data_IF_582195964118
#
_entry.id   IF_582195964118
#
_cell.length_a   1.000
_cell.length_b   1.000
_cell.length_c   1.000
_cell.angle_alpha   90.00
_cell.angle_beta   90.00
_cell.angle_gamma   90.00
#
_symmetry.space_group_name_H-M   'P 1'
#
loop_
_entity.id
_entity.type
_entity.pdbx_description
1 polymer ?
#
# COMPACT_ATOMS: atom_id res chain seq x y z
N UNK A 1 26.78 23.88 30.00
CA UNK A 1 25.29 23.26 29.88
C UNK A 1 24.82 23.98 28.81
N UNK A 2 24.87 25.21 28.35
CA UNK A 2 24.21 25.39 27.04
C UNK A 2 24.89 24.26 25.99
N UNK A 3 25.80 24.15 25.74
CA UNK A 3 26.64 23.52 24.93
C UNK A 3 26.33 21.91 24.91
N UNK A 4 25.92 22.11 25.82
CA UNK A 4 25.47 19.91 26.01
C UNK A 4 24.26 19.86 25.73
N UNK A 5 23.15 20.97 25.65
CA UNK A 5 21.75 20.76 25.49
C UNK A 5 21.35 20.91 23.80
N UNK A 6 22.65 21.81 23.65
CA UNK A 6 22.45 22.14 21.87
C UNK A 6 23.11 21.23 21.41
N UNK A 7 24.00 20.20 21.62
CA UNK A 7 24.30 18.82 21.22
C UNK A 7 23.27 17.51 21.01
N UNK A 8 22.42 17.68 22.53
CA UNK A 8 21.32 16.76 22.36
C UNK A 8 20.22 16.96 21.83
N UNK A 9 19.67 18.26 21.72
CA UNK A 9 19.05 18.65 20.72
C UNK A 9 19.14 17.79 19.26
N UNK A 10 20.70 18.13 18.42
CA UNK A 10 20.86 18.27 17.40
C UNK A 10 20.90 16.52 17.11
N UNK A 11 21.18 16.00 18.17
CA UNK A 11 21.38 14.39 18.22
C UNK A 11 19.73 13.75 18.23
N UNK A 12 18.70 14.22 19.11
CA UNK A 12 17.48 13.59 19.00
C UNK A 12 17.04 14.54 17.15
N UNK A 13 17.18 15.47 17.20
CA UNK A 13 16.68 15.96 15.58
C UNK A 13 17.36 14.67 14.63
N UNK A 14 18.45 14.39 14.75
CA UNK A 14 19.09 13.26 13.65
C UNK A 14 18.48 12.08 13.75
N UNK A 15 18.43 11.51 14.85
CA UNK A 15 17.54 10.53 15.23
C UNK A 15 16.47 10.44 14.68
N UNK A 16 15.53 11.33 14.83
CA UNK A 16 14.21 11.67 14.31
C UNK A 16 14.03 11.60 12.96
N UNK A 17 14.86 11.99 12.03
CA UNK A 17 15.30 12.11 10.92
C UNK A 17 15.49 11.22 10.35
N UNK A 18 16.77 10.05 11.01
CA UNK A 18 17.07 8.88 10.18
C UNK A 18 15.63 7.83 9.50
N UNK A 19 15.89 8.01 8.12
CA UNK A 19 14.97 7.36 7.71
C UNK A 19 15.67 5.56 7.85
N UNK A 20 15.24 5.02 8.52
CA UNK A 20 15.31 3.98 9.33
C UNK A 20 16.11 3.13 8.01
N UNK A 21 17.60 2.04 8.20
CA UNK A 21 18.14 1.26 6.79
C UNK A 21 16.67 0.46 6.40
N UNK A 22 15.86 0.38 6.00
CA UNK A 22 15.16 -0.78 5.81
C UNK A 22 14.65 -0.94 4.58
N UNK A 23 15.87 -0.95 3.90
CA UNK A 23 15.84 -1.40 2.30
C UNK A 23 15.31 -3.08 2.55
N UNK A 24 14.28 -3.48 2.22
CA UNK A 24 13.74 -5.19 2.25
C UNK A 24 13.54 -5.67 3.61
N UNK A 25 12.45 -4.50 3.89
CA UNK A 25 12.17 -5.25 5.39
C UNK A 25 10.88 -6.81 4.64
N UNK A 26 11.36 -7.43 4.90
CA UNK A 26 9.88 -8.45 4.02
C UNK A 26 9.02 -9.08 5.42
N UNK A 27 7.62 -9.16 5.09
CA UNK A 27 6.62 -9.24 6.59
C UNK A 27 6.06 -8.07 7.05
N UNK A 28 6.04 -7.08 6.64
CA UNK A 28 5.29 -5.73 7.04
C UNK A 28 4.39 -6.02 7.39
N UNK A 29 3.47 -5.26 8.61
CA UNK A 29 2.40 -5.35 9.55
C UNK A 29 1.78 -4.33 8.14
N UNK A 30 0.23 -4.23 8.75
CA UNK A 30 -0.77 -2.90 8.41
C UNK A 30 0.05 -1.90 9.28
N UNK A 31 -0.13 -0.89 8.39
CA UNK A 31 0.84 0.65 8.43
C UNK A 31 1.76 0.71 8.10
N UNK A 32 2.63 0.20 8.22
CA UNK A 32 4.12 -0.23 8.17
C UNK A 32 4.36 0.78 6.46
N UNK A 33 5.85 1.38 6.62
CA UNK A 33 6.16 1.99 4.99
C UNK A 33 6.52 0.82 4.39
N UNK A 34 6.10 0.89 2.80
CA UNK A 34 6.11 -0.12 1.87
C UNK A 34 6.98 0.55 0.86
N UNK A 35 7.29 -0.19 -0.17
CA UNK A 35 8.04 0.60 -2.20
C UNK A 35 7.03 -0.61 -2.49
N UNK A 36 6.97 -1.89 -1.90
CA UNK A 36 6.25 -3.07 -2.65
C UNK A 36 5.29 -4.28 -2.01
N UNK A 37 4.30 -4.55 -2.35
CA UNK A 37 3.34 -5.22 -2.01
C UNK A 37 3.86 -6.41 -1.66
N UNK A 38 4.68 -7.22 -2.08
CA UNK A 38 5.53 -8.05 -1.75
C UNK A 38 5.90 -8.36 -0.26
N UNK A 39 6.89 -6.83 0.27
CA UNK A 39 6.98 -6.93 1.68
C UNK A 39 5.91 -7.07 2.68
N UNK A 40 4.81 -6.73 2.41
CA UNK A 40 3.49 -6.46 3.26
C UNK A 40 3.15 -8.38 3.37
N UNK A 41 2.73 -8.47 4.38
CA UNK A 41 1.75 -9.41 5.16
C UNK A 41 -0.19 -9.61 4.16
N UNK A 42 -0.21 -8.72 4.06
CA UNK A 42 -1.14 -8.33 3.27
C UNK A 42 -1.19 -8.74 1.81
N UNK A 43 -0.03 -8.73 1.31
CA UNK A 43 0.40 -8.56 0.07
C UNK A 43 -0.17 -7.17 -0.66
N UNK A 44 -0.69 -6.58 -0.07
CA UNK A 44 -0.94 -4.79 -0.73
C UNK A 44 -0.20 -3.81 0.42
N UNK A 45 0.70 -2.98 -1.12
CA UNK A 45 1.17 -1.67 -0.73
C UNK A 45 0.61 -0.73 -0.91
N UNK A 46 -0.28 0.10 -0.41
CA UNK A 46 -1.56 1.03 -0.78
C UNK A 46 -0.61 2.82 -0.41
N UNK A 47 -1.23 3.51 -1.34
CA UNK A 47 -0.69 4.96 -1.29
C UNK A 47 -1.90 5.81 -2.06
N UNK A 48 -2.32 7.35 -1.49
CA UNK A 48 -3.54 7.63 -1.38
C UNK A 48 -3.42 8.84 -2.96
N UNK A 49 -2.05 9.48 -2.68
CA UNK A 49 -2.12 10.23 -3.57
C UNK A 49 -0.43 10.06 -4.57
N UNK A 50 -0.86 10.32 -5.90
CA UNK A 50 0.81 10.13 -6.70
C UNK A 50 2.01 9.93 -5.63
N UNK A 51 2.09 11.20 -4.57
CA UNK A 51 3.64 11.38 -4.25
C UNK A 51 3.49 11.17 -2.80
N UNK A 52 2.12 10.78 -2.23
CA UNK A 52 2.00 10.05 -0.85
C UNK A 52 2.72 9.03 -0.97
N UNK A 53 3.39 8.88 0.17
CA UNK A 53 4.27 7.73 1.29
C UNK A 53 3.43 6.29 1.25
N UNK A 54 4.20 5.10 0.49
CA UNK A 54 2.71 4.01 0.21
C UNK A 54 2.99 3.22 1.65
N UNK A 55 2.01 2.90 2.75
CA UNK A 55 1.79 1.69 3.32
C UNK A 55 1.45 0.38 3.68
N UNK A 56 1.89 -0.33 4.20
CA UNK A 56 0.78 -1.80 3.84
C UNK A 56 -0.35 -1.14 4.53
N UNK A 57 -1.24 -2.06 3.63
CA UNK A 57 -2.91 -2.17 4.34
C UNK A 57 -3.83 -3.41 3.73
N UNK A 58 -4.90 -3.44 4.64
CA UNK A 58 -5.65 -4.70 4.55
C UNK A 58 -6.15 -4.99 2.89
N UNK A 59 -6.66 -6.37 2.36
CA UNK A 59 -7.23 -6.39 1.30
C UNK A 59 -8.43 -5.51 1.45
N UNK A 60 -9.11 -6.05 -0.43
CA UNK A 60 -10.37 -5.07 0.15
C UNK A 60 -11.45 -6.57 0.22
N UNK A 61 -12.60 -6.07 0.63
CA UNK A 61 -13.48 -7.02 1.74
C UNK A 61 -14.54 -7.11 0.60
N UNK A 62 -15.37 -8.01 0.48
CA UNK A 62 -16.41 -7.91 -0.26
C UNK A 62 -17.63 -6.49 -0.20
N UNK A 63 -17.60 -5.97 -1.38
CA UNK A 63 -18.77 -5.02 -1.65
C UNK A 63 -17.82 -3.54 -1.41
N UNK A 64 -16.75 -3.86 -1.44
CA UNK A 64 -15.48 -2.62 -1.00
C UNK A 64 -14.80 -2.40 -2.06
N UNK A 65 -14.55 -0.97 -2.45
CA UNK A 65 -13.59 -0.94 -3.46
C UNK A 65 -12.37 -1.05 -3.89
N UNK A 66 -12.03 -1.61 -4.85
CA UNK A 66 -10.45 -2.17 -4.93
C UNK A 66 -10.08 -1.96 -6.43
N UNK A 67 -8.75 -2.07 -6.36
CA UNK A 67 -7.90 -2.31 -7.55
C UNK A 67 -7.94 -3.41 -8.57
N UNK A 68 -7.88 -3.30 -9.70
CA UNK A 68 -7.51 -4.69 -10.34
C UNK A 68 -6.16 -5.26 -10.52
N UNK A 69 -5.17 -6.39 -10.31
CA UNK A 69 -4.12 -6.61 -9.75
C UNK A 69 -3.31 -6.07 -10.72
N UNK A 70 -2.11 -4.91 -10.47
CA UNK A 70 -1.12 -4.91 -11.50
C UNK A 70 0.14 -5.09 -11.53
N UNK A 71 0.76 -5.31 -11.92
CA UNK A 71 2.49 -5.69 -12.40
C UNK A 71 3.31 -4.85 -11.62
N UNK A 72 3.10 -3.15 -11.03
CA UNK A 72 3.73 -2.75 -10.33
C UNK A 72 3.54 -2.70 -8.90
N UNK A 73 3.16 -3.36 -8.36
CA UNK A 73 3.12 -4.06 -6.75
C UNK A 73 2.46 -2.62 -5.53
N UNK A 74 2.54 -1.86 -6.23
CA UNK A 74 1.89 -0.74 -5.39
C UNK A 74 0.90 0.15 -6.07
N UNK A 75 -0.48 0.22 -5.24
CA UNK A 75 -2.22 0.43 -5.67
C UNK A 75 -2.30 1.56 -5.20
N UNK A 76 -3.45 1.54 -5.14
CA UNK A 76 -4.54 2.97 -5.02
C UNK A 76 -5.46 2.98 -4.16
N UNK A 77 -5.98 1.41 -4.88
CA UNK A 77 -7.26 0.75 -4.05
C UNK A 77 -6.50 -0.47 -3.81
N UNK A 78 -6.67 -1.54 -2.62
CA UNK A 78 -5.90 -2.86 -2.59
C UNK A 78 -6.94 -3.73 -3.83
N UNK A 79 -6.43 -4.54 -4.01
CA UNK A 79 -6.67 -5.81 -4.46
C UNK A 79 -7.83 -6.83 -3.54
N UNK A 80 -8.98 -7.48 -4.26
CA UNK A 80 -9.78 -8.34 -3.07
C UNK A 80 -8.89 -9.21 -2.36
N UNK A 81 -9.95 -9.54 -1.41
CA UNK A 81 -9.51 -10.79 -0.71
C UNK A 81 -9.52 -12.41 -1.34
N UNK A 82 -9.07 -12.99 -1.18
CA UNK A 82 -8.84 -14.30 -1.58
C UNK A 82 -10.47 -15.06 -1.94
N UNK A 83 -10.86 -15.46 -2.92
CA UNK A 83 -12.07 -16.05 -3.72
C UNK A 83 -13.16 -14.54 -4.18
N UNK A 84 -12.74 -13.30 -4.13
CA UNK A 84 -13.73 -12.28 -4.48
C UNK A 84 -12.83 -11.82 -6.06
N UNK A 85 -13.46 -11.57 -6.47
CA UNK A 85 -13.60 -10.97 -8.06
C UNK A 85 -13.46 -9.14 -7.74
N UNK A 86 -12.60 -8.68 -8.50
CA UNK A 86 -12.69 -7.36 -8.78
C UNK A 86 -13.18 -6.70 -10.04
N UNK A 87 -14.47 -6.44 -9.95
CA UNK A 87 -15.44 -6.05 -10.92
C UNK A 87 -15.73 -4.53 -11.35
N UNK A 88 -15.22 -4.24 -12.28
CA UNK A 88 -15.29 -2.39 -12.64
C UNK A 88 -14.83 -2.33 -14.38
N UNK A 89 -15.00 -1.47 -14.84
CA UNK A 89 -14.66 -1.23 -16.33
C UNK A 89 -12.97 -0.97 -16.51
N UNK A 90 -12.53 -2.21 -16.98
CA UNK A 90 -11.09 -2.19 -17.24
C UNK A 90 -10.44 -1.76 -18.60
N UNK A 91 -10.15 -0.40 -18.49
CA UNK A 91 -9.50 0.24 -19.88
C UNK A 91 -7.56 0.33 -20.13
N UNK A 92 -7.66 0.58 -21.33
CA UNK A 92 -5.58 0.20 -21.55
C UNK A 92 -5.59 1.68 -20.57
N UNK A 93 -5.84 2.86 -20.25
CA UNK A 93 -5.21 3.66 -19.66
C UNK A 93 -5.60 3.23 -18.48
N UNK A 94 -6.66 2.83 -17.68
CA UNK A 94 -6.42 2.27 -16.46
C UNK A 94 -5.25 1.51 -16.07
N UNK A 95 -5.14 0.79 -16.93
CA UNK A 95 -3.90 -0.46 -16.84
C UNK A 95 -2.75 0.04 -16.38
N UNK A 96 -2.56 1.12 -17.94
CA UNK A 96 -1.10 2.54 -17.50
C UNK A 96 -0.91 2.82 -15.93
N UNK A 97 -1.87 3.04 -15.59
CA UNK A 97 -2.65 4.16 -14.50
C UNK A 97 -2.54 3.69 -13.14
N UNK A 98 -3.11 2.36 -13.30
CA UNK A 98 -3.10 1.68 -11.99
C UNK A 98 -4.41 2.34 -11.49
N UNK A 99 -5.33 2.60 -12.78
CA UNK A 99 -6.83 3.33 -11.95
C UNK A 99 -8.13 2.52 -12.61
N UNK A 100 -7.65 0.84 -12.84
CA UNK A 100 -8.93 0.16 -12.86
C UNK A 100 -9.44 -0.29 -11.94
N UNK A 101 -10.52 0.36 -11.00
CA UNK A 101 -11.26 0.70 -9.76
C UNK A 101 -12.45 -0.33 -10.38
N UNK A 102 -12.91 -1.08 -9.28
CA UNK A 102 -14.30 -1.79 -9.45
C UNK A 102 -14.48 -2.10 -7.57
N UNK A 103 -15.66 -3.18 -8.09
CA UNK A 103 -16.05 -3.06 -6.28
C UNK A 103 -15.88 -5.20 -6.15
N UNK A 104 -15.41 -6.06 -4.90
CA UNK A 104 -15.14 -7.02 -4.56
C UNK A 104 -16.40 -7.55 -4.81
N UNK A 105 -16.44 -8.54 -5.12
CA UNK A 105 -17.80 -9.74 -5.55
C UNK A 105 -17.26 -10.90 -5.78
N UNK A 106 -18.09 -12.08 -4.60
CA UNK A 106 -17.41 -13.60 -4.47
C UNK A 106 -17.51 -14.16 -6.45
N UNK A 107 -16.85 -14.12 -6.17
CA UNK A 107 -16.41 -15.32 -8.21
C UNK A 107 -17.81 -16.17 -8.54
N UNK A 108 -18.21 -16.81 -7.06
CA UNK A 108 -19.37 -17.61 -7.54
C UNK A 108 -21.03 -17.16 -7.49
N UNK A 109 -21.01 -15.50 -7.27
CA UNK A 109 -22.10 -14.96 -7.27
C UNK A 109 -22.20 -14.29 -9.14
N UNK A 110 -21.29 -14.04 -10.01
CA UNK A 110 -20.85 -13.72 -10.82
C UNK A 110 -21.34 -14.48 -12.18
N UNK A 111 -21.38 -15.46 -12.09
CA UNK A 111 -22.17 -16.96 -12.93
C UNK A 111 -23.16 -17.66 -12.74
N UNK A 112 -24.44 -16.80 -12.47
CA UNK A 112 -25.68 -16.74 -12.34
C UNK A 112 -26.39 -15.69 -12.80
#
# INVERSE_FOLDING_TARGET
MEKVLALLLIALAVVYAVPGPRGIVINLENGELCVNSAQCKSKCCRHDTLLSLARCSPKASENSECSAKTLYGVYKKCPCERGLTCEGDKTIVGSITNTNFGICHDAGRSRE
#
